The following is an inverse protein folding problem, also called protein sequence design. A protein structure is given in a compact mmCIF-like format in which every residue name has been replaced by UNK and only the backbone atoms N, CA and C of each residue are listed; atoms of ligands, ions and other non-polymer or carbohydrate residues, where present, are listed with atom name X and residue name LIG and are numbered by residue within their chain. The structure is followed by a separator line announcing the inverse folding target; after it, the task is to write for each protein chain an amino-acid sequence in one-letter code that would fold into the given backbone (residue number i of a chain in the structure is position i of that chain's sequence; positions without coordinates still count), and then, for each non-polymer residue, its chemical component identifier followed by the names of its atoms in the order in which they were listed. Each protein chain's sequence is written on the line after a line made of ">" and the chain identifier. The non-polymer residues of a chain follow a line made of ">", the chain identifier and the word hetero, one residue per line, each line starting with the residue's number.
data_IF_787138265844
#
_entry.id   IF_787138265844
#
_cell.length_a   1.000
_cell.length_b   1.000
_cell.length_c   1.000
_cell.angle_alpha   90.00
_cell.angle_beta   90.00
_cell.angle_gamma   90.00
#
_symmetry.space_group_name_H-M   'P 1'
#
loop_
_entity.id
_entity.type
_entity.pdbx_description
1 polymer ?
#
# COMPACT_ATOMS: atom_id res chain seq x y z
N UNK A 1 51.69 -40.10 -40.31
CA UNK A 1 50.42 -38.93 -40.65
C UNK A 1 49.56 -37.76 -39.91
N UNK A 2 50.56 -36.79 -39.84
CA UNK A 2 50.34 -35.97 -38.85
C UNK A 2 48.94 -34.83 -39.04
N UNK A 3 47.88 -34.75 -37.77
CA UNK A 3 46.82 -34.51 -37.95
C UNK A 3 47.40 -33.05 -36.65
N UNK A 4 47.64 -31.86 -36.85
CA UNK A 4 47.56 -30.51 -36.24
C UNK A 4 45.89 -30.07 -35.77
N UNK A 5 45.64 -30.48 -34.59
CA UNK A 5 44.64 -29.41 -33.62
C UNK A 5 44.69 -28.41 -33.34
N UNK A 6 44.22 -27.18 -33.92
CA UNK A 6 44.74 -25.88 -33.81
C UNK A 6 43.66 -25.70 -32.45
N UNK A 7 43.96 -25.64 -31.44
CA UNK A 7 43.45 -24.88 -30.12
C UNK A 7 42.92 -23.66 -30.37
N UNK A 8 41.69 -23.31 -31.03
CA UNK A 8 41.10 -22.24 -30.85
C UNK A 8 40.49 -21.57 -28.97
N UNK A 9 41.97 -21.04 -28.84
CA UNK A 9 41.10 -20.04 -27.41
C UNK A 9 40.13 -19.47 -27.63
N UNK A 10 39.15 -19.41 -27.29
CA UNK A 10 38.05 -18.34 -27.26
C UNK A 10 37.89 -17.03 -25.64
N UNK A 11 39.04 -16.55 -25.58
CA UNK A 11 38.69 -15.75 -24.84
C UNK A 11 37.94 -14.77 -24.92
N UNK A 12 36.48 -15.44 -24.13
CA UNK A 12 35.12 -14.93 -23.79
C UNK A 12 35.35 -13.90 -22.77
N UNK A 13 35.22 -12.20 -23.61
CA UNK A 13 35.46 -11.12 -22.73
C UNK A 13 33.82 -10.81 -21.91
N UNK A 14 33.71 -11.16 -20.76
CA UNK A 14 32.73 -10.93 -19.92
C UNK A 14 32.43 -9.81 -19.69
N UNK A 15 32.68 -8.73 -20.69
CA UNK A 15 31.94 -7.60 -20.23
C UNK A 15 30.65 -6.72 -20.05
N UNK A 16 30.09 -7.76 -18.81
CA UNK A 16 29.05 -7.16 -18.16
C UNK A 16 29.76 -5.53 -17.56
N UNK A 17 29.68 -4.65 -18.72
CA UNK A 17 29.65 -3.37 -18.05
C UNK A 17 28.10 -2.98 -18.07
N UNK A 18 27.49 -3.15 -16.08
CA UNK A 18 26.55 -2.56 -15.89
C UNK A 18 26.42 -0.94 -16.59
N UNK A 19 25.55 -0.73 -17.70
CA UNK A 19 25.62 0.86 -18.33
C UNK A 19 24.84 0.96 -17.19
N UNK A 20 25.09 1.97 -16.01
CA UNK A 20 25.02 2.99 -15.27
C UNK A 20 24.04 3.60 -15.90
N UNK A 21 22.99 4.19 -15.91
CA UNK A 21 22.06 5.12 -16.87
C UNK A 21 22.61 6.78 -16.13
N UNK A 22 22.48 7.28 -17.16
CA UNK A 22 23.06 8.57 -16.92
C UNK A 22 22.14 9.39 -16.28
N UNK A 23 22.48 10.37 -15.15
CA UNK A 23 21.81 10.62 -14.09
C UNK A 23 20.92 11.79 -14.25
N UNK A 24 21.01 12.48 -15.78
CA UNK A 24 20.10 13.25 -16.16
C UNK A 24 18.50 12.50 -16.42
N UNK A 25 18.93 11.51 -17.17
CA UNK A 25 18.17 10.51 -17.80
C UNK A 25 17.27 9.91 -16.66
N UNK A 26 18.29 9.44 -15.41
CA UNK A 26 17.55 9.22 -14.21
C UNK A 26 16.39 9.53 -13.36
N UNK A 27 17.39 10.88 -13.39
CA UNK A 27 16.23 11.98 -12.42
C UNK A 27 15.28 12.42 -13.45
N UNK A 28 15.07 12.51 -14.90
CA UNK A 28 13.60 12.83 -15.31
C UNK A 28 13.11 11.13 -15.26
N UNK A 29 13.36 10.21 -15.42
CA UNK A 29 12.51 9.19 -15.56
C UNK A 29 11.63 9.38 -13.69
N UNK A 30 12.94 8.94 -12.58
CA UNK A 30 12.18 8.98 -11.19
C UNK A 30 11.34 10.24 -10.94
N UNK A 31 11.56 11.20 -11.16
CA UNK A 31 11.29 12.51 -10.95
C UNK A 31 12.46 13.43 -9.88
N UNK A 32 12.93 14.62 -10.26
CA UNK A 32 13.65 15.33 -10.20
C UNK A 32 13.49 15.20 -8.85
N UNK A 33 12.40 15.56 -8.22
CA UNK A 33 11.98 16.07 -7.04
C UNK A 33 12.27 14.89 -5.87
N UNK A 34 11.93 13.71 -6.14
CA UNK A 34 12.29 12.42 -5.69
C UNK A 34 13.90 12.13 -5.58
N UNK A 35 14.57 12.57 -6.74
CA UNK A 35 16.04 12.10 -6.78
C UNK A 35 16.89 12.97 -5.84
N UNK A 36 16.25 14.45 -6.18
CA UNK A 36 17.23 15.25 -4.93
C UNK A 36 17.33 15.14 -3.33
N UNK A 37 15.89 14.48 -3.17
CA UNK A 37 16.66 14.06 -2.32
C UNK A 37 18.11 12.88 -1.39
N UNK A 38 17.96 12.44 -2.60
CA UNK A 38 19.12 11.05 -2.58
C UNK A 38 20.09 12.13 -2.85
N UNK A 39 20.20 13.06 -3.72
CA UNK A 39 21.78 13.73 -4.12
C UNK A 39 22.23 14.93 -3.19
N UNK A 40 21.08 15.40 -2.14
CA UNK A 40 21.07 16.06 -0.69
C UNK A 40 22.54 15.16 0.10
N UNK A 41 21.52 13.95 0.37
CA UNK A 41 21.91 12.69 1.43
C UNK A 41 23.56 12.69 0.63
N UNK A 42 23.34 12.64 -0.56
CA UNK A 42 25.13 12.28 -1.21
C UNK A 42 26.16 13.42 -1.38
N UNK A 43 25.67 14.42 -0.55
CA UNK A 43 26.24 15.58 -0.83
C UNK A 43 26.46 16.06 -2.20
N UNK A 44 26.08 15.71 -3.05
CA UNK A 44 26.15 16.20 -4.79
C UNK A 44 26.22 15.20 -5.65
N UNK A 45 27.15 14.22 -5.12
CA UNK A 45 27.74 12.81 -5.88
C UNK A 45 26.77 12.33 -6.64
N UNK A 46 26.25 12.54 -7.66
CA UNK A 46 25.28 11.43 -8.38
C UNK A 46 25.07 10.37 -8.64
N UNK A 47 26.68 9.65 -8.40
CA UNK A 47 26.65 7.99 -8.76
C UNK A 47 25.87 7.31 -7.55
N UNK A 48 26.80 8.14 -6.49
CA UNK A 48 26.31 7.77 -5.18
C UNK A 48 24.89 8.03 -4.70
N UNK A 49 24.04 9.45 -5.06
CA UNK A 49 22.52 9.65 -5.43
C UNK A 49 21.84 8.23 -5.70
N UNK A 50 22.15 7.67 -7.37
CA UNK A 50 21.41 6.76 -7.80
C UNK A 50 21.89 5.23 -7.11
N UNK A 51 22.90 4.99 -6.42
CA UNK A 51 23.06 3.46 -6.07
C UNK A 51 22.17 3.95 -4.44
N UNK A 52 22.08 4.74 -3.87
CA UNK A 52 21.12 5.07 -2.49
C UNK A 52 19.68 4.76 -2.77
N UNK A 53 19.07 5.08 -4.11
CA UNK A 53 17.76 5.32 -4.19
C UNK A 53 17.77 3.08 -5.03
N UNK A 54 18.40 3.12 -5.94
CA UNK A 54 18.44 1.50 -6.08
C UNK A 54 18.19 0.87 -4.47
N UNK A 55 19.68 0.93 -3.49
CA UNK A 55 19.59 0.61 -2.35
C UNK A 55 18.22 0.89 -1.53
N UNK A 56 17.60 1.78 -1.66
CA UNK A 56 16.15 2.12 -1.05
C UNK A 56 15.11 1.25 -1.56
N UNK A 57 14.65 0.99 -3.12
CA UNK A 57 14.28 0.63 -4.10
C UNK A 57 13.96 -0.64 -3.74
N UNK A 58 15.50 -1.58 -3.76
CA UNK A 58 15.72 -3.46 -3.00
C UNK A 58 15.03 -3.64 -1.53
N UNK A 59 15.27 -2.58 -0.54
CA UNK A 59 14.72 -2.51 0.35
C UNK A 59 13.22 -2.49 0.47
N UNK A 60 12.32 -1.65 -0.17
CA UNK A 60 11.35 -1.65 -0.40
C UNK A 60 10.71 -3.00 -0.73
N UNK A 61 11.41 -3.58 -1.89
CA UNK A 61 11.13 -4.96 -2.28
C UNK A 61 10.75 -5.49 -1.25
N UNK A 62 12.04 -5.98 -0.47
CA UNK A 62 11.98 -7.13 0.16
C UNK A 62 10.98 -6.93 1.50
N UNK A 63 10.55 -5.91 1.72
CA UNK A 63 9.61 -5.72 2.80
C UNK A 63 7.96 -6.03 2.03
N UNK A 64 7.60 -5.85 0.71
CA UNK A 64 6.07 -5.81 0.24
C UNK A 64 5.53 -6.86 0.26
N UNK A 65 6.36 -8.38 0.64
CA UNK A 65 5.75 -9.37 0.80
C UNK A 65 5.23 -9.40 2.14
N UNK A 66 6.10 -9.12 3.13
CA UNK A 66 5.80 -8.93 4.40
C UNK A 66 4.54 -7.96 4.68
N UNK A 67 4.37 -6.78 4.14
CA UNK A 67 3.17 -6.05 3.97
C UNK A 67 2.01 -6.60 3.32
N UNK A 68 1.95 -7.28 2.49
CA UNK A 68 0.85 -7.65 1.81
C UNK A 68 0.96 -9.08 3.04
N UNK A 69 1.54 -9.61 3.70
CA UNK A 69 0.66 -10.86 4.24
C UNK A 69 0.37 -10.28 5.45
N UNK A 70 1.30 -9.10 6.27
CA UNK A 70 0.54 -8.45 7.44
C UNK A 70 -1.10 -8.06 7.49
N UNK A 71 -1.26 -7.51 5.86
CA UNK A 71 -2.31 -6.82 5.74
C UNK A 71 -3.44 -7.87 5.41
N UNK A 72 -3.40 -9.16 4.99
CA UNK A 72 -4.29 -10.07 5.15
C UNK A 72 -4.72 -10.89 6.23
N UNK A 73 -3.87 -11.03 6.67
CA UNK A 73 -3.39 -11.15 8.71
C UNK A 73 -4.49 -10.52 9.25
N UNK A 74 -4.23 -8.72 9.25
CA UNK A 74 -4.82 -7.70 10.22
C UNK A 74 -6.65 -7.81 9.21
N UNK A 75 -6.73 -7.73 8.39
CA UNK A 75 -7.94 -7.81 8.19
C UNK A 75 -8.88 -8.52 8.56
N UNK A 76 -8.29 -9.83 8.35
CA UNK A 76 -9.19 -11.13 8.76
C UNK A 76 -9.66 -11.19 10.10
N UNK A 77 -7.95 -11.10 11.09
CA UNK A 77 -8.74 -11.07 12.77
C UNK A 77 -9.48 -9.61 12.89
N UNK A 78 -9.34 -8.36 12.63
CA UNK A 78 -10.10 -7.04 12.72
C UNK A 78 -11.26 -7.85 12.07
N UNK A 79 -11.58 -8.43 10.95
CA UNK A 79 -13.23 -8.64 10.88
C UNK A 79 -13.70 -10.01 11.95
N UNK A 80 -12.92 -10.72 11.95
CA UNK A 80 -13.61 -12.24 13.68
C UNK A 80 -13.95 -10.85 14.43
N UNK A 81 -12.80 -10.30 14.52
CA UNK A 81 -12.73 -9.66 16.31
C UNK A 81 -14.64 -8.72 16.53
N UNK A 82 -14.51 -7.93 15.10
CA UNK A 82 -15.61 -6.92 14.96
C UNK A 82 -16.99 -7.99 14.61
N UNK A 83 -16.92 -8.99 13.75
CA UNK A 83 -18.53 -9.81 13.72
C UNK A 83 -18.40 -10.85 14.79
N UNK A 84 -17.44 -11.16 15.50
CA UNK A 84 -17.76 -11.14 17.52
C UNK A 84 -18.89 -10.00 17.98
N UNK A 85 -17.87 -8.61 17.95
CA UNK A 85 -18.31 -7.75 18.79
C UNK A 85 -19.71 -7.62 18.48
N UNK A 86 -20.43 -7.50 17.35
CA UNK A 86 -21.75 -7.00 16.58
C UNK A 86 -22.55 -8.44 16.92
N UNK A 87 -22.19 -9.69 17.23
CA UNK A 87 -22.22 -10.96 17.04
C UNK A 87 -23.06 -11.17 15.60
N UNK A 88 -22.50 -10.35 14.37
CA UNK A 88 -22.61 -10.40 13.15
C UNK A 88 -21.96 -10.32 12.14
N UNK A 89 -21.77 -11.61 11.60
CA UNK A 89 -20.84 -11.77 10.05
C UNK A 89 -21.03 -10.75 9.28
N UNK A 90 -22.32 -10.24 9.05
CA UNK A 90 -21.91 -9.10 8.06
C UNK A 90 -22.00 -7.74 8.48
N UNK A 91 -21.81 -7.57 9.62
CA UNK A 91 -21.07 -6.31 10.20
C UNK A 91 -20.43 -4.78 9.49
N UNK A 92 -19.84 -5.64 8.34
CA UNK A 92 -19.28 -4.59 7.48
C UNK A 92 -20.77 -3.73 6.99
N UNK A 93 -21.41 -4.70 6.53
CA UNK A 93 -22.82 -4.21 5.50
C UNK A 93 -23.96 -3.16 6.41
N UNK A 94 -24.11 -4.18 7.69
CA UNK A 94 -24.90 -3.66 8.35
C UNK A 94 -24.85 -2.48 9.47
N UNK A 95 -23.57 -2.83 10.02
CA UNK A 95 -22.86 -1.53 10.49
C UNK A 95 -22.72 0.12 9.66
N UNK A 96 -23.20 0.15 8.56
CA UNK A 96 -23.20 1.46 7.85
C UNK A 96 -23.91 2.39 8.22
N UNK A 97 -25.34 1.88 8.94
CA UNK A 97 -26.12 2.48 9.27
C UNK A 97 -25.90 2.83 11.01
N UNK A 98 -25.20 2.10 11.25
CA UNK A 98 -24.73 1.43 12.74
C UNK A 98 -23.27 2.71 13.35
N UNK A 99 -22.52 2.01 13.63
CA UNK A 99 -21.50 3.44 14.36
C UNK A 99 -20.94 3.79 13.26
N UNK A 100 -20.94 3.66 12.34
CA UNK A 100 -19.93 4.18 10.75
C UNK A 100 -21.08 5.42 10.16
N UNK A 101 -22.27 5.71 10.65
CA UNK A 101 -22.98 6.64 10.79
C UNK A 101 -23.13 7.90 12.29
N UNK A 102 -22.78 6.78 13.00
CA UNK A 102 -23.18 7.55 14.61
C UNK A 102 -22.39 9.15 14.38
N UNK A 103 -23.65 9.67 15.25
CA UNK A 103 -23.74 11.18 15.30
C UNK A 103 -22.51 12.04 15.70
N UNK A 104 -21.53 11.33 16.66
CA UNK A 104 -20.22 11.77 17.20
C UNK A 104 -18.74 12.03 15.93
N UNK A 105 -19.37 11.45 14.67
CA UNK A 105 -18.13 11.39 13.68
C UNK A 105 -18.75 12.64 12.93
N UNK A 106 -19.51 12.93 13.66
CA UNK A 106 -19.71 14.70 13.13
C UNK A 106 -18.91 16.09 13.87
N UNK A 107 -18.16 16.69 13.12
CA UNK A 107 -17.41 18.17 13.90
C UNK A 107 -17.34 19.13 12.92
N UNK A 108 -17.38 20.11 13.76
CA UNK A 108 -16.84 21.40 13.18
C UNK A 108 -15.00 21.34 12.70
N UNK A 109 -15.44 22.21 10.98
CA UNK A 109 -13.85 22.27 11.62
C UNK A 109 -13.36 23.59 11.87
N UNK A 110 -12.52 23.89 12.46
CA UNK A 110 -12.07 24.94 13.24
C UNK A 110 -11.37 25.82 12.30
N UNK A 111 -11.17 25.72 11.22
CA UNK A 111 -10.67 27.41 10.03
C UNK A 111 -11.52 27.77 9.54
N UNK A 112 -12.37 26.75 9.02
CA UNK A 112 -13.93 27.24 7.87
C UNK A 112 -15.05 26.91 8.36
N UNK A 113 -15.13 26.80 10.39
CA UNK A 113 -17.17 26.64 10.59
C UNK A 113 -17.89 25.71 10.10
N UNK A 114 -17.29 25.04 8.73
CA UNK A 114 -18.49 24.22 8.44
C UNK A 114 -18.21 22.79 9.22
N UNK A 115 -19.30 22.15 8.82
CA UNK A 115 -20.05 20.87 9.28
C UNK A 115 -19.09 19.55 8.59
N UNK A 116 -18.57 19.00 8.95
CA UNK A 116 -17.49 17.91 8.59
C UNK A 116 -18.41 16.36 8.95
N UNK A 117 -18.33 14.90 8.25
CA UNK A 117 -18.45 14.30 9.23
C UNK A 117 -17.80 13.12 8.76
N UNK A 118 -17.37 12.74 9.38
CA UNK A 118 -16.11 11.39 9.21
C UNK A 118 -16.24 9.96 8.67
N UNK A 119 -17.18 10.17 7.16
CA UNK A 119 -17.92 8.64 7.34
C UNK A 119 -17.07 7.85 5.74
N UNK A 120 -15.63 8.04 6.30
CA UNK A 120 -14.80 7.36 5.14
C UNK A 120 -14.89 5.80 5.50
N UNK A 121 -15.21 4.73 6.17
CA UNK A 121 -15.44 3.69 6.39
C UNK A 121 -16.80 3.16 5.54
N UNK A 122 -17.91 4.24 5.96
CA UNK A 122 -19.09 3.98 5.21
C UNK A 122 -18.56 3.74 3.76
N UNK A 123 -18.00 5.26 3.09
CA UNK A 123 -17.47 5.34 1.90
C UNK A 123 -17.27 4.14 0.83
N UNK A 124 -16.29 3.99 1.85
CA UNK A 124 -14.93 2.62 1.22
C UNK A 124 -15.96 1.38 1.17
N UNK A 125 -16.82 1.11 1.81
CA UNK A 125 -17.88 0.40 1.82
C UNK A 125 -18.51 0.23 0.64
N UNK A 126 -19.15 1.44 0.83
CA UNK A 126 -20.24 1.76 -0.56
C UNK A 126 -19.62 1.28 -2.25
N UNK A 127 -18.34 2.23 -2.01
CA UNK A 127 -17.61 2.46 -3.23
C UNK A 127 -17.06 0.75 -3.41
N UNK A 128 -17.19 -0.51 -2.57
CA UNK A 128 -16.60 -1.83 -2.84
C UNK A 128 -17.89 -2.17 -3.25
N UNK A 129 -19.18 -2.00 -2.52
CA UNK A 129 -20.37 -2.51 -3.01
C UNK A 129 -20.36 -2.47 -4.37
N UNK A 130 -20.39 -1.07 -5.11
CA UNK A 130 -20.53 -0.93 -6.27
C UNK A 130 -19.66 -1.28 -7.49
N UNK A 131 -18.38 -1.48 -6.94
CA UNK A 131 -17.43 -2.48 -7.54
C UNK A 131 -17.70 -3.59 -7.95
N UNK A 132 -18.33 -4.38 -6.73
CA UNK A 132 -18.90 -5.91 -7.13
C UNK A 132 -20.00 -5.87 -7.40
N UNK A 133 -20.85 -4.94 -7.54
CA UNK A 133 -22.19 -4.66 -8.41
C UNK A 133 -22.30 -4.38 -9.72
N UNK A 134 -21.15 -3.54 -10.17
CA UNK A 134 -20.84 -3.28 -11.71
C UNK A 134 -20.28 -4.28 -12.54
N UNK A 135 -19.38 -5.55 -11.71
CA UNK A 135 -18.68 -6.72 -11.68
C UNK A 135 -19.55 -7.91 -11.97
N UNK A 136 -21.14 -7.87 -11.56
CA UNK A 136 -21.97 -8.86 -11.21
C UNK A 136 -22.00 -9.65 -10.22
N UNK A 137 -21.14 -9.24 -9.19
CA UNK A 137 -21.05 -10.35 -8.20
C UNK A 137 -22.08 -9.79 -6.99
N UNK A 138 -22.83 -10.96 -6.35
CA UNK A 138 -23.11 -10.74 -5.21
C UNK A 138 -22.44 -9.59 -4.08
N UNK A 139 -23.03 -9.41 -3.57
CA UNK A 139 -22.50 -8.55 -2.34
C UNK A 139 -22.42 -9.52 -0.70
N UNK A 140 -20.98 -10.01 -0.46
CA UNK A 140 -21.44 -10.48 0.82
C UNK A 140 -19.78 -9.93 1.96
N UNK A 141 -19.53 -9.87 2.63
CA UNK A 141 -19.11 -9.14 3.73
C UNK A 141 -17.30 -9.46 3.47
N UNK A 142 -17.27 -10.96 2.81
CA UNK A 142 -15.87 -11.62 2.50
C UNK A 142 -15.18 -11.13 1.33
N UNK A 143 -16.40 -10.67 0.22
CA UNK A 143 -16.37 -10.09 -0.49
C UNK A 143 -15.80 -8.33 -0.64
N UNK A 144 -16.25 -7.94 0.45
CA UNK A 144 -15.86 -6.37 0.64
C UNK A 144 -14.54 -6.34 1.44
N UNK A 145 -14.36 -7.45 1.97
CA UNK A 145 -12.88 -7.56 2.24
C UNK A 145 -12.03 -7.62 1.73
N UNK A 146 -12.03 -8.32 0.79
CA UNK A 146 -11.30 -8.58 -0.50
C UNK A 146 -11.08 -7.41 -1.38
N UNK A 147 -11.93 -6.73 -1.54
CA UNK A 147 -12.11 -4.94 -2.10
C UNK A 147 -10.97 -3.66 -1.33
N UNK A 148 -11.34 -3.89 0.07
CA UNK A 148 -11.38 -2.80 0.65
C UNK A 148 -9.82 -3.29 1.14
N UNK A 149 -9.12 -1.87 0.95
CA UNK A 149 -7.74 -1.39 1.04
C UNK A 149 -7.02 -1.41 2.60
N UNK A 150 -5.82 -1.37 2.76
CA UNK A 150 -4.95 -1.49 4.29
C UNK A 150 -5.81 -0.32 5.33
N UNK A 151 -6.28 0.95 4.44
CA UNK A 151 -6.27 2.25 4.86
C UNK A 151 -7.61 2.26 5.73
N UNK A 152 -8.62 1.43 5.33
CA UNK A 152 -10.03 1.06 5.80
C UNK A 152 -9.70 0.72 7.36
N UNK A 153 -8.87 -0.52 7.48
CA UNK A 153 -8.58 -1.61 8.56
C UNK A 153 -7.69 -0.53 9.56
N UNK A 154 -6.74 0.28 9.00
CA UNK A 154 -6.02 1.09 10.12
C UNK A 154 -6.97 2.30 10.32
N UNK A 155 -8.13 2.51 9.74
CA UNK A 155 -9.04 3.74 10.28
C UNK A 155 -9.59 3.62 11.39
N UNK A 156 -9.49 2.47 11.87
CA UNK A 156 -10.82 1.12 13.18
C UNK A 156 -10.11 1.93 13.90
N UNK A 157 -8.12 2.27 14.03
CA UNK A 157 -7.53 2.34 15.37
C UNK A 157 -7.60 4.35 15.12
N UNK A 158 -7.94 4.83 14.76
CA UNK A 158 -8.32 6.34 14.81
C UNK A 158 -9.38 6.26 15.87
N UNK A 159 -8.90 7.38 16.84
CA UNK A 159 -9.33 7.68 17.90
C UNK A 159 -11.20 7.89 18.22
N UNK A 160 -11.45 8.14 17.44
CA UNK A 160 -13.35 8.14 16.88
C UNK A 160 -13.67 7.00 16.61
N UNK A 161 -13.38 6.14 15.98
CA UNK A 161 -13.67 4.79 15.57
C UNK A 161 -13.42 4.06 16.63
N UNK A 162 -11.94 3.87 17.32
CA UNK A 162 -12.29 2.93 18.37
C UNK A 162 -12.98 3.46 19.64
N UNK A 163 -13.23 4.85 19.91
CA UNK A 163 -13.87 4.59 21.39
C UNK A 163 -15.08 4.62 20.60
N UNK A 164 -16.14 4.49 19.43
CA UNK A 164 -17.23 4.03 19.17
C UNK A 164 -17.12 2.28 18.71
N UNK A 165 -15.74 1.93 19.03
CA UNK A 165 -15.79 0.41 18.86
C UNK A 165 -15.60 -0.12 20.57
N UNK A 166 -15.76 0.49 21.51
CA UNK A 166 -15.52 0.35 22.64
C UNK A 166 -13.91 -0.35 23.01
N UNK A 167 -12.91 0.21 22.17
CA UNK A 167 -11.58 -0.26 22.33
C UNK A 167 -11.59 -1.97 21.85
N UNK A 168 -13.32 -2.25 21.05
CA UNK A 168 -12.26 -3.20 19.96
C UNK A 168 -12.27 -2.80 18.53
N UNK A 169 -10.53 -3.12 18.22
CA UNK A 169 -9.55 -4.15 17.63
C UNK A 169 -8.66 -4.01 18.35
#
# INVERSE_FOLDING_TARGET
>A
LCGFTKHYGHKGKNSNRNRQMNYHKFAKLYSYSRISRYLKAAKGDKKKAQEMYYANARIARSFQPLISFLEVILRNQLHYALANHFNDVQWLINQKTGFMSAPSLTHINKKTGKVKVNDFLKKEIERSEKILTDKGYNITAGRIIAELNFGFWNSLYEAHHYSLLCGVP
#
